data_IF_117347050603
#
_entry.id   IF_117347050603
#
_cell.length_a   1.000
_cell.length_b   1.000
_cell.length_c   1.000
_cell.angle_alpha   90.00
_cell.angle_beta   90.00
_cell.angle_gamma   90.00
#
_symmetry.space_group_name_H-M   'P 1'
#
loop_
_entity.id
_entity.type
_entity.pdbx_description
1 polymer ?
#
# COMPACT_ATOMS: atom_id res chain seq x y z
N UNK A 1 13.73 -3.86 -1.03
CA UNK A 1 12.95 -4.10 0.21
C UNK A 1 12.36 -2.75 0.26
N UNK A 2 11.22 -2.53 0.23
CA UNK A 2 10.36 -1.59 0.25
C UNK A 2 10.24 -0.87 1.66
N UNK A 3 10.04 0.32 2.27
CA UNK A 3 9.65 0.77 3.23
C UNK A 3 8.27 0.95 3.73
N UNK A 4 7.79 0.28 4.91
CA UNK A 4 6.15 0.07 4.92
C UNK A 4 5.92 1.46 5.59
N UNK A 5 5.31 2.55 4.87
CA UNK A 5 4.85 3.73 5.88
C UNK A 5 3.34 3.74 6.36
N UNK A 6 3.14 3.63 7.54
CA UNK A 6 1.62 4.08 8.63
C UNK A 6 0.59 4.99 7.30
N UNK A 7 -0.49 4.34 7.09
CA UNK A 7 -1.26 5.16 6.22
C UNK A 7 -1.82 6.77 7.14
N UNK A 8 -1.51 6.44 8.65
CA UNK A 8 -1.79 8.11 8.99
C UNK A 8 -0.79 8.93 9.26
N UNK A 9 0.58 8.37 8.41
CA UNK A 9 1.79 8.91 8.22
C UNK A 9 1.78 9.51 7.25
N UNK A 10 0.72 8.58 5.92
CA UNK A 10 1.20 8.69 4.19
C UNK A 10 0.36 10.16 4.72
N UNK A 11 -0.93 10.22 4.92
CA UNK A 11 -2.19 11.13 5.04
C UNK A 11 -1.67 12.69 5.59
N UNK A 12 -0.31 12.57 6.50
CA UNK A 12 0.31 13.55 7.21
C UNK A 12 1.07 14.29 6.35
N UNK A 13 1.61 13.31 5.45
CA UNK A 13 2.75 13.91 4.52
C UNK A 13 2.18 14.70 2.95
N UNK A 14 2.29 15.96 2.66
CA UNK A 14 2.18 16.14 2.05
C UNK A 14 2.35 15.92 0.55
N UNK A 15 3.34 15.05 0.74
CA UNK A 15 3.47 14.22 -0.86
C UNK A 15 2.78 13.45 -1.39
N UNK A 16 2.34 12.43 -0.63
CA UNK A 16 0.89 11.52 -1.22
C UNK A 16 -0.60 11.78 -0.93
N UNK A 17 -0.67 13.10 -0.79
CA UNK A 17 -1.82 13.93 -0.85
C UNK A 17 -2.76 13.19 0.13
N UNK A 18 -3.89 14.05 0.10
CA UNK A 18 -5.35 13.65 0.96
C UNK A 18 -5.48 12.36 1.58
N UNK A 19 -6.37 11.59 2.40
CA UNK A 19 -6.62 10.41 3.02
C UNK A 19 -7.72 9.69 1.38
N UNK A 20 -8.40 11.04 0.93
CA UNK A 20 -9.81 10.18 -0.30
C UNK A 20 -8.92 9.50 -0.95
N UNK A 21 -7.68 10.40 -1.45
CA UNK A 21 -6.72 10.43 -2.95
C UNK A 21 -5.92 8.36 -2.44
N UNK A 22 -5.85 8.27 -1.36
CA UNK A 22 -4.97 6.97 -0.79
C UNK A 22 -5.96 6.58 -0.96
N UNK A 23 -7.25 6.01 -0.47
CA UNK A 23 -8.05 5.48 0.06
C UNK A 23 -8.94 5.15 -1.88
N UNK A 24 -9.08 6.42 -2.70
CA UNK A 24 -9.41 6.21 -3.83
C UNK A 24 -8.19 5.42 -5.06
N UNK A 25 -6.88 5.08 -4.34
CA UNK A 25 -5.79 4.60 -4.80
C UNK A 25 -5.75 3.00 -4.69
N UNK A 26 -6.10 2.62 -3.66
CA UNK A 26 -6.42 1.04 -2.92
C UNK A 26 -8.08 1.04 -3.63
N UNK A 27 -8.86 1.54 -3.52
CA UNK A 27 -10.15 1.05 -3.91
C UNK A 27 -9.93 0.57 -5.74
N UNK A 28 -8.95 1.04 -6.39
CA UNK A 28 -8.03 0.99 -7.79
C UNK A 28 -7.86 -0.05 -7.95
N UNK A 29 -6.89 -0.62 -6.54
CA UNK A 29 -5.85 -1.31 -6.96
C UNK A 29 -4.63 -1.19 -7.05
N UNK A 30 -4.12 0.61 -6.87
CA UNK A 30 -2.93 1.03 -7.22
C UNK A 30 -1.42 1.15 -5.87
N UNK A 31 -2.98 1.07 -5.06
CA UNK A 31 -1.56 0.91 -3.25
C UNK A 31 -2.30 -0.35 -2.64
N UNK A 32 -1.38 -0.91 -2.26
CA UNK A 32 -1.36 -2.35 -1.15
C UNK A 32 -1.53 -1.65 0.32
N UNK A 33 -2.81 -2.70 0.79
CA UNK A 33 -2.63 -1.94 1.88
C UNK A 33 -2.06 -3.06 3.21
N UNK A 34 -1.44 -3.27 4.06
CA UNK A 34 -0.78 -3.79 4.91
C UNK A 34 -1.66 -3.62 5.96
N UNK A 35 -1.52 -5.18 6.94
CA UNK A 35 -2.25 -5.08 7.76
C UNK A 35 -1.08 -5.78 9.36
N UNK A 36 -0.48 -5.03 9.82
CA UNK A 36 0.82 -5.80 10.98
C UNK A 36 -0.16 -6.05 12.57
N UNK A 37 -0.55 -7.52 12.27
CA UNK A 37 -1.61 -8.28 13.89
C UNK A 37 -1.08 -7.42 14.85
N UNK A 38 -1.88 -7.24 16.00
CA UNK A 38 -1.77 -6.54 17.05
C UNK A 38 -2.07 -5.22 17.87
N UNK A 39 -2.24 -4.28 16.84
CA UNK A 39 -2.22 -3.15 16.59
C UNK A 39 -3.36 -2.12 15.48
N UNK A 40 -4.37 -2.59 15.04
CA UNK A 40 -5.33 -2.62 13.88
C UNK A 40 -4.28 -1.65 12.94
N UNK A 41 -3.17 -1.32 12.95
CA UNK A 41 -2.42 -0.15 11.89
C UNK A 41 -2.71 -0.64 10.99
N UNK A 42 -3.21 -0.03 10.11
CA UNK A 42 -2.86 -0.08 8.05
C UNK A 42 -1.32 0.32 7.79
N UNK A 43 -0.92 0.08 7.02
CA UNK A 43 0.51 0.08 6.12
C UNK A 43 0.61 0.13 4.53
N UNK A 44 1.47 0.62 4.03
CA UNK A 44 1.37 1.37 2.89
C UNK A 44 2.92 0.79 2.45
N UNK A 45 2.96 0.27 1.01
CA UNK A 45 4.28 0.11 0.60
C UNK A 45 4.73 2.02 0.18
N UNK A 46 5.97 2.08 0.42
CA UNK A 46 6.59 3.46 -0.06
C UNK A 46 7.14 3.84 -1.35
N UNK A 47 7.30 2.43 -1.85
CA UNK A 47 7.79 2.55 -3.25
C UNK A 47 6.89 2.38 -4.14
N UNK A 48 5.36 2.08 -3.72
CA UNK A 48 4.19 2.10 -4.39
C UNK A 48 3.79 3.69 -4.41
N UNK A 49 3.83 4.19 -3.05
CA UNK A 49 3.53 5.66 -3.32
C UNK A 49 4.31 7.06 -4.07
N UNK A 50 5.83 6.01 -3.83
CA UNK A 50 6.79 6.87 -4.15
C UNK A 50 6.84 6.77 -6.07
N UNK A 51 6.29 5.83 -6.64
CA UNK A 51 5.88 5.49 -8.17
C UNK A 51 4.31 6.04 -8.75
N UNK A 52 3.01 6.48 -7.69
CA UNK A 52 2.64 6.76 -7.89
C UNK A 52 1.86 8.45 -8.20
N UNK A 53 3.42 8.77 -6.87
CA UNK A 53 2.93 10.21 -6.60
C UNK A 53 4.26 11.11 -6.57
N UNK A 54 5.13 10.28 -6.83
CA UNK A 54 6.82 11.19 -7.14
C UNK A 54 6.93 10.77 -8.67
N UNK A 55 6.85 11.72 -9.66
CA UNK A 55 7.16 11.97 -11.29
C UNK A 55 8.70 11.54 -11.25
N UNK A 56 9.62 11.92 -10.40
CA UNK A 56 10.94 11.75 -10.37
C UNK A 56 11.83 10.83 -9.77
N UNK A 57 10.64 9.87 -8.83
CA UNK A 57 11.13 8.59 -8.16
C UNK A 57 11.73 7.72 -8.98
N UNK A 58 12.96 7.51 -8.94
CA UNK A 58 13.99 6.82 -9.86
C UNK A 58 12.86 5.05 -9.94
N UNK A 59 12.72 4.29 -11.24
CA UNK A 59 12.06 3.57 -11.06
C UNK A 59 12.26 2.35 -11.20
N UNK A 60 12.32 2.00 -9.68
CA UNK A 60 12.72 1.19 -8.59
C UNK A 60 11.43 -0.07 -8.53
N UNK A 61 10.36 0.09 -9.77
CA UNK A 61 9.59 -0.62 -9.65
C UNK A 61 9.10 -1.72 -11.25
N UNK A 62 10.36 -2.77 -11.59
CA UNK A 62 9.72 -3.64 -12.52
C UNK A 62 11.04 -4.75 -12.22
N UNK A 63 11.96 -4.94 -11.11
CA UNK A 63 12.25 -6.03 -11.29
C UNK A 63 12.91 -7.34 -10.42
N UNK A 64 12.16 -8.00 -10.49
CA UNK A 64 12.07 -9.36 -9.71
C UNK A 64 11.08 -9.02 -7.75
N UNK A 65 10.86 -10.29 -6.84
CA UNK A 65 10.74 -11.59 -7.41
C UNK A 65 10.32 -12.24 -6.29
N UNK A 66 9.45 -13.45 -6.63
CA UNK A 66 8.95 -14.54 -6.05
C UNK A 66 7.92 -14.53 -4.91
N UNK A 67 7.05 -15.43 -4.70
CA UNK A 67 6.17 -14.93 -4.01
C UNK A 67 6.47 -15.46 -2.37
N UNK A 68 6.63 -14.59 -1.63
CA UNK A 68 6.29 -14.41 -0.18
C UNK A 68 4.99 -14.78 0.22
N UNK A 69 4.39 -15.68 1.06
CA UNK A 69 3.23 -15.75 1.50
C UNK A 69 2.28 -14.88 2.02
N UNK A 70 1.99 -13.80 1.37
CA UNK A 70 1.24 -12.32 1.49
C UNK A 70 -0.45 -13.14 1.53
N UNK A 71 -1.16 -13.75 2.63
CA UNK A 71 -2.35 -13.90 2.48
C UNK A 71 -2.74 -13.02 1.83
N UNK A 72 -3.87 -13.30 0.86
CA UNK A 72 -5.08 -12.11 0.52
C UNK A 72 -6.04 -12.18 1.81
N UNK A 73 -6.62 -11.19 2.81
CA UNK A 73 -8.23 -11.15 3.03
C UNK A 73 -8.99 -10.86 2.19
N UNK A 74 -9.57 -12.01 1.47
CA UNK A 74 -10.88 -11.53 1.03
C UNK A 74 -11.79 -12.48 2.24
N UNK A 75 -12.79 -11.77 1.72
CA UNK A 75 -14.15 -11.77 2.40
C UNK A 75 -14.45 -13.10 2.56
N UNK A 76 -14.96 -13.92 3.54
CA UNK A 76 -15.58 -15.34 3.29
C UNK A 76 -16.47 -15.33 2.82
N UNK A 77 -16.65 -15.80 1.20
CA UNK A 77 -17.83 -16.17 0.82
C UNK A 77 -18.22 -17.37 1.47
N UNK A 78 -19.16 -17.25 2.65
CA UNK A 78 -20.23 -17.88 3.09
C UNK A 78 -21.20 -19.29 1.81
N UNK A 79 -20.20 -20.46 2.35
CA UNK A 79 -21.15 -21.80 2.26
C UNK A 79 -22.55 -22.03 1.20
N UNK A 80 -21.81 -22.52 0.34
CA UNK A 80 -23.02 -23.58 -0.66
C UNK A 80 -23.52 -24.23 0.23
#
# INVERSE_FOLDING_TARGET
>A
MGRKIPLAEAIRSRAYGSRSTLDRRIAEGKLTKYRIGGVGRVYLDEDELDALFIPDAPLVAAKGARPTRAVPEQPRGSAA
#
